data_IF_722765209973
#
_entry.id   IF_722765209973
#
_cell.length_a   1.000
_cell.length_b   1.000
_cell.length_c   1.000
_cell.angle_alpha   90.00
_cell.angle_beta   90.00
_cell.angle_gamma   90.00
#
_symmetry.space_group_name_H-M   'P 1'
#
loop_
_entity.id
_entity.type
_entity.pdbx_description
1 polymer ?
#
# COMPACT_ATOMS: atom_id res chain seq x y z
N UNK A 1 -47.01 -10.57 32.99
CA UNK A 1 -45.43 -10.84 33.08
C UNK A 1 -45.41 -12.42 32.64
N UNK A 2 -45.01 -12.75 31.62
CA UNK A 2 -44.43 -14.12 31.27
C UNK A 2 -43.96 -14.93 31.92
N UNK A 3 -44.25 -16.10 32.73
CA UNK A 3 -43.52 -16.25 34.37
C UNK A 3 -42.16 -17.24 34.11
N UNK A 4 -41.63 -17.14 34.80
CA UNK A 4 -40.26 -17.90 34.69
C UNK A 4 -39.74 -18.53 33.80
N UNK A 5 -40.46 -19.67 33.23
CA UNK A 5 -40.06 -20.56 31.78
C UNK A 5 -39.46 -19.53 30.85
N UNK A 6 -40.05 -18.10 30.80
CA UNK A 6 -39.80 -17.76 29.54
C UNK A 6 -38.34 -16.75 29.79
N UNK A 7 -37.96 -16.51 30.82
CA UNK A 7 -37.16 -15.93 31.15
C UNK A 7 -35.57 -17.23 30.88
N UNK A 8 -36.01 -18.33 31.33
CA UNK A 8 -34.97 -19.62 31.36
C UNK A 8 -35.25 -19.88 29.23
N UNK A 9 -36.17 -19.36 29.06
CA UNK A 9 -36.02 -19.32 27.34
C UNK A 9 -34.74 -18.78 26.96
N UNK A 10 -35.15 -17.10 27.11
CA UNK A 10 -34.25 -15.98 26.93
C UNK A 10 -32.46 -16.28 27.16
N UNK A 11 -32.51 -16.72 28.42
CA UNK A 11 -31.12 -16.99 29.01
C UNK A 11 -30.46 -17.89 28.04
N UNK A 12 -31.12 -19.05 27.48
CA UNK A 12 -30.65 -20.30 26.55
C UNK A 12 -30.35 -20.02 25.52
N UNK A 13 -30.97 -18.90 24.91
CA UNK A 13 -31.23 -18.46 23.75
C UNK A 13 -29.63 -16.99 23.74
N UNK A 14 -29.38 -16.44 24.71
CA UNK A 14 -28.64 -15.83 25.17
C UNK A 14 -27.72 -16.17 24.97
N UNK A 15 -27.05 -17.50 25.25
CA UNK A 15 -26.15 -18.66 26.12
C UNK A 15 -25.45 -18.81 24.09
N UNK A 16 -26.82 -19.55 23.87
CA UNK A 16 -26.72 -20.32 22.90
C UNK A 16 -26.34 -19.67 21.47
N UNK A 17 -26.87 -18.57 21.50
CA UNK A 17 -26.92 -18.29 19.88
C UNK A 17 -25.60 -17.36 19.64
N UNK A 18 -24.72 -16.68 20.99
CA UNK A 18 -23.32 -16.27 20.51
C UNK A 18 -22.75 -17.41 20.45
N UNK A 19 -21.95 -18.66 21.38
CA UNK A 19 -21.39 -19.72 21.14
C UNK A 19 -21.75 -20.54 19.84
N UNK A 20 -23.09 -20.79 19.15
CA UNK A 20 -23.50 -20.90 17.85
C UNK A 20 -22.61 -20.16 17.10
N UNK A 21 -23.10 -19.36 17.04
CA UNK A 21 -22.60 -17.92 15.89
C UNK A 21 -20.86 -17.96 16.10
N UNK A 22 -20.12 -18.15 17.28
CA UNK A 22 -18.78 -18.52 17.15
C UNK A 22 -17.93 -20.01 17.39
N UNK A 23 -19.01 -21.05 17.02
CA UNK A 23 -18.71 -21.89 16.47
C UNK A 23 -18.71 -22.18 14.59
N UNK A 24 -19.71 -21.64 14.32
CA UNK A 24 -20.18 -21.35 13.12
C UNK A 24 -19.16 -20.72 12.09
N UNK A 25 -18.54 -19.16 13.22
CA UNK A 25 -17.75 -18.72 12.10
C UNK A 25 -16.31 -18.49 12.59
N UNK A 26 -16.02 -18.62 13.90
CA UNK A 26 -15.18 -18.64 14.78
C UNK A 26 -13.91 -19.71 14.38
N UNK A 27 -14.28 -20.79 14.06
CA UNK A 27 -13.22 -21.74 13.53
C UNK A 27 -12.39 -21.93 11.81
N UNK A 28 -13.16 -20.95 11.37
CA UNK A 28 -12.77 -20.62 10.05
C UNK A 28 -12.74 -19.27 9.34
N UNK A 29 -12.47 -18.66 9.88
CA UNK A 29 -12.16 -16.93 9.70
C UNK A 29 -11.19 -17.01 8.93
N UNK A 30 -9.73 -17.36 9.01
CA UNK A 30 -8.84 -17.48 8.17
C UNK A 30 -8.46 -17.79 6.67
N UNK A 31 -9.55 -19.32 6.64
CA UNK A 31 -9.52 -19.53 5.49
C UNK A 31 -10.70 -18.51 4.94
N UNK A 32 -11.64 -17.64 5.33
CA UNK A 32 -12.76 -17.27 4.72
C UNK A 32 -12.77 -15.64 4.09
N UNK A 33 -11.48 -15.02 5.11
CA UNK A 33 -11.30 -13.83 5.24
C UNK A 33 -9.82 -13.24 4.88
N UNK A 34 -9.01 -14.44 4.38
CA UNK A 34 -7.88 -14.48 4.30
C UNK A 34 -8.04 -14.21 1.96
N UNK A 35 -7.46 -13.29 1.83
CA UNK A 35 -6.98 -12.28 0.92
C UNK A 35 -5.99 -13.53 0.18
N UNK A 36 -5.94 -14.17 -0.94
CA UNK A 36 -5.08 -15.06 -1.63
C UNK A 36 -4.48 -13.96 -2.69
N UNK A 37 -2.72 -14.05 -2.49
CA UNK A 37 -2.16 -13.03 -3.22
C UNK A 37 -2.39 -11.87 -2.89
N UNK A 38 -2.72 -11.52 -1.38
CA UNK A 38 -2.46 -10.00 -0.31
C UNK A 38 -1.11 -9.33 -0.96
N UNK A 39 0.04 -10.14 -0.61
CA UNK A 39 1.19 -9.40 -0.69
C UNK A 39 1.73 -9.77 -2.34
N UNK A 40 2.28 -8.46 -3.18
CA UNK A 40 2.94 -8.59 -4.19
C UNK A 40 3.88 -9.55 -4.17
N UNK A 41 3.57 -10.51 -5.75
CA UNK A 41 5.00 -11.19 -5.88
C UNK A 41 5.98 -11.09 -5.31
N UNK A 42 7.16 -11.85 -5.13
CA UNK A 42 8.72 -11.44 -5.53
C UNK A 42 8.71 -11.09 -6.56
N UNK A 43 8.54 -11.61 -7.45
CA UNK A 43 8.70 -10.92 -8.96
C UNK A 43 8.33 -10.08 -9.30
N UNK A 44 7.30 -9.16 -8.81
CA UNK A 44 6.86 -7.99 -8.91
C UNK A 44 7.36 -6.80 -8.02
N UNK A 45 8.27 -7.36 -7.16
CA UNK A 45 8.97 -6.21 -6.20
C UNK A 45 10.01 -6.25 -6.69
N UNK A 46 10.64 -4.94 -6.59
CA UNK A 46 11.72 -4.50 -7.67
C UNK A 46 13.10 -5.46 -6.20
N UNK A 47 13.97 -5.78 -6.76
CA UNK A 47 15.08 -6.33 -7.00
C UNK A 47 16.01 -5.61 -6.75
N UNK A 48 16.56 -5.44 -5.38
CA UNK A 48 17.60 -3.97 -5.09
C UNK A 48 19.15 -5.19 -5.50
N UNK A 49 19.84 -4.50 -6.65
CA UNK A 49 21.32 -4.84 -7.05
C UNK A 49 22.03 -5.88 -5.82
N UNK A 50 22.54 -6.27 -5.82
CA UNK A 50 23.47 -7.07 -4.92
C UNK A 50 24.96 -7.09 -4.82
N UNK A 51 25.15 -7.21 -5.87
CA UNK A 51 26.69 -6.83 -7.13
C UNK A 51 27.31 -5.93 -7.07
N UNK A 52 28.65 -5.57 -6.38
CA UNK A 52 29.04 -4.67 -6.76
C UNK A 52 29.21 -3.73 -7.98
N UNK A 53 29.08 -4.65 -9.41
CA UNK A 53 29.54 -4.07 -10.19
C UNK A 53 28.08 -3.25 -10.95
N UNK A 54 26.75 -3.80 -10.62
CA UNK A 54 25.54 -3.86 -10.56
C UNK A 54 25.37 -2.81 -10.26
N UNK A 55 25.86 -2.20 -8.85
CA UNK A 55 25.16 -1.04 -8.22
C UNK A 55 26.05 -0.13 -9.25
N UNK A 56 27.56 -0.31 -9.37
CA UNK A 56 28.02 0.38 -9.90
C UNK A 56 27.23 1.30 -11.11
N UNK A 57 26.98 0.13 -11.92
CA UNK A 57 26.39 0.49 -12.99
C UNK A 57 25.21 1.36 -13.31
N UNK A 58 24.33 1.33 -11.96
CA UNK A 58 22.70 1.79 -11.73
C UNK A 58 23.44 3.05 -10.78
N UNK A 59 23.99 2.88 -10.15
CA UNK A 59 24.50 4.40 -9.89
C UNK A 59 24.88 5.61 -10.75
N UNK A 60 25.67 4.77 -11.90
CA UNK A 60 26.30 5.84 -13.23
C UNK A 60 24.91 5.91 -13.67
N UNK A 61 24.03 5.44 -14.23
CA UNK A 61 22.64 5.45 -14.70
C UNK A 61 21.68 6.82 -14.21
N UNK A 62 21.73 6.62 -12.57
CA UNK A 62 21.09 7.90 -11.47
C UNK A 62 21.93 8.66 -12.00
N UNK A 63 23.06 8.90 -11.72
CA UNK A 63 24.12 10.25 -11.82
C UNK A 63 23.60 11.07 -13.61
N UNK A 64 23.55 10.26 -14.38
CA UNK A 64 23.50 10.40 -15.49
C UNK A 64 22.31 11.06 -15.55
N UNK A 65 20.84 10.48 -15.26
CA UNK A 65 19.71 11.37 -14.98
C UNK A 65 19.53 12.53 -14.64
N UNK A 66 20.05 12.47 -13.21
CA UNK A 66 19.80 13.62 -12.25
C UNK A 66 21.11 15.04 -13.11
N UNK A 67 22.07 14.38 -13.93
CA UNK A 67 22.85 15.83 -14.70
C UNK A 67 22.15 16.31 -15.56
N UNK A 68 20.89 15.43 -16.57
CA UNK A 68 20.14 15.60 -17.45
C UNK A 68 19.01 16.58 -17.26
N UNK A 69 18.61 16.40 -15.70
CA UNK A 69 17.81 17.19 -14.90
C UNK A 69 17.93 18.36 -15.01
N UNK A 70 19.27 18.48 -14.49
CA UNK A 70 19.52 19.91 -13.71
C UNK A 70 20.06 20.59 -14.97
N UNK A 71 20.35 20.31 -16.32
CA UNK A 71 20.81 20.87 -17.27
C UNK A 71 19.33 21.49 -18.03
N UNK A 72 18.32 20.59 -17.76
CA UNK A 72 16.84 21.04 -18.55
C UNK A 72 16.23 22.22 -17.39
N UNK A 73 16.51 22.28 -15.89
CA UNK A 73 16.06 23.47 -15.44
C UNK A 73 16.99 24.50 -15.43
N UNK A 74 18.27 24.45 -15.90
CA UNK A 74 18.51 25.64 -16.06
C UNK A 74 19.03 26.21 -17.36
N UNK A 75 18.35 25.54 -18.56
CA UNK A 75 18.13 25.45 -19.56
C UNK A 75 16.56 25.89 -20.05
N UNK A 76 15.87 25.74 -19.03
CA UNK A 76 14.78 26.50 -18.57
C UNK A 76 14.73 27.92 -18.05
N UNK A 77 15.43 27.98 -16.88
CA UNK A 77 15.65 28.81 -15.68
C UNK A 77 16.16 30.28 -17.20
N UNK A 78 17.33 29.85 -18.00
CA UNK A 78 17.96 30.87 -18.97
C UNK A 78 16.80 31.02 -20.17
N UNK A 79 16.24 30.81 -20.51
CA UNK A 79 15.27 30.27 -21.32
C UNK A 79 13.91 31.60 -21.05
N UNK A 80 13.24 31.19 -19.99
CA UNK A 80 12.80 32.35 -18.90
C UNK A 80 12.71 33.97 -18.88
N UNK A 81 14.31 34.10 -18.52
CA UNK A 81 15.41 34.91 -18.41
C UNK A 81 15.49 35.67 -19.34
N UNK A 82 15.40 35.68 -20.62
CA UNK A 82 15.54 35.66 -21.89
C UNK A 82 14.11 36.88 -22.48
N UNK A 83 12.86 36.38 -22.24
CA UNK A 83 11.91 36.37 -21.98
C UNK A 83 11.55 37.73 -21.72
N UNK A 84 11.53 37.71 -20.40
CA UNK A 84 11.55 38.89 -19.43
C UNK A 84 12.09 40.15 -19.52
N UNK A 85 12.72 40.61 -20.27
CA UNK A 85 13.98 41.64 -20.94
C UNK A 85 13.46 42.33 -22.14
N UNK A 86 12.56 41.75 -22.24
CA UNK A 86 12.22 42.45 -23.99
C UNK A 86 10.87 43.15 -24.41
N UNK A 87 10.22 42.50 -22.67
CA UNK A 87 8.65 43.59 -22.86
C UNK A 87 8.87 45.37 -22.14
N UNK A 88 9.88 46.15 -21.92
CA UNK A 88 10.33 46.85 -21.23
C UNK A 88 10.52 47.95 -22.11
N UNK A 89 11.00 48.11 -23.45
CA UNK A 89 11.25 49.10 -24.64
C UNK A 89 9.80 49.05 -25.64
#
# INVERSE_FOLDING_TARGET
MGGSRLEVFKFGMYILFPIGIMYYFGTNLDERFAVPDFWPRKEETHRIPFEKDEIRGELERLRRRRLERRERRLGAERGGEGLGLQEDQ
#
